data_IF_658481611002
#
_entry.id   IF_658481611002
#
_cell.length_a   1.000
_cell.length_b   1.000
_cell.length_c   1.000
_cell.angle_alpha   90.00
_cell.angle_beta   90.00
_cell.angle_gamma   90.00
#
_symmetry.space_group_name_H-M   'P 1'
#
loop_
_entity.id
_entity.type
_entity.pdbx_description
1 polymer ?
#
# COMPACT_ATOMS: atom_id res chain seq x y z
N UNK A 1 3.58 30.19 11.60
CA UNK A 1 2.28 29.25 11.77
C UNK A 1 3.06 27.95 12.17
N UNK A 2 2.49 28.01 13.84
CA UNK A 2 3.14 26.90 14.45
C UNK A 2 2.57 25.22 13.17
N UNK A 3 3.67 24.21 13.60
CA UNK A 3 2.65 23.11 13.30
C UNK A 3 1.67 22.33 14.22
N UNK A 4 0.98 22.29 13.86
CA UNK A 4 -0.24 21.52 14.54
C UNK A 4 -0.41 20.33 15.09
N UNK A 5 0.42 20.24 15.97
CA UNK A 5 0.48 18.82 16.78
C UNK A 5 -1.16 17.73 16.31
N UNK A 6 -0.88 16.42 15.67
CA UNK A 6 -2.26 15.91 15.40
C UNK A 6 -2.46 14.79 16.78
N UNK A 7 -1.38 14.27 17.17
CA UNK A 7 -1.33 13.92 18.21
C UNK A 7 0.15 13.59 19.28
N UNK A 8 0.22 12.82 19.99
CA UNK A 8 1.76 12.29 21.07
C UNK A 8 2.69 12.39 20.03
N UNK A 9 2.80 11.83 18.59
CA UNK A 9 4.13 11.51 18.01
C UNK A 9 4.01 12.10 16.76
N UNK A 10 2.54 12.64 16.11
CA UNK A 10 2.28 13.12 15.13
C UNK A 10 2.40 14.95 14.72
N UNK A 11 3.37 15.28 14.13
CA UNK A 11 2.96 16.97 13.86
C UNK A 11 2.75 16.73 12.06
N UNK A 12 2.31 18.14 12.06
CA UNK A 12 1.75 18.49 10.76
C UNK A 12 2.82 19.61 10.36
N UNK A 13 3.96 18.94 9.10
CA UNK A 13 4.49 19.97 8.05
C UNK A 13 3.95 20.82 7.41
N UNK A 14 2.84 20.21 6.58
CA UNK A 14 2.57 20.44 5.54
C UNK A 14 0.85 19.93 5.71
N UNK A 15 -0.05 20.68 5.60
CA UNK A 15 -1.56 19.74 4.65
C UNK A 15 -2.15 21.30 3.64
N UNK A 16 -2.85 20.31 2.82
CA UNK A 16 -3.18 20.96 1.72
C UNK A 16 -4.23 21.90 1.98
N UNK A 17 -3.96 23.37 1.57
CA UNK A 17 -5.18 24.51 1.78
C UNK A 17 -6.58 24.39 1.22
N UNK A 18 -6.79 23.18 0.23
CA UNK A 18 -8.66 22.88 -0.04
C UNK A 18 -8.07 21.73 -0.72
N UNK A 19 -9.59 20.81 -0.33
CA UNK A 19 -9.80 19.64 -1.21
C UNK A 19 -9.30 18.71 -0.07
N UNK A 20 -9.10 16.89 -0.51
CA UNK A 20 -8.66 15.92 0.15
C UNK A 20 -7.54 15.83 -0.41
N UNK A 21 -6.41 15.72 0.64
CA UNK A 21 -4.94 14.99 0.47
C UNK A 21 -4.88 14.14 -0.24
N UNK A 22 -4.10 13.74 -1.74
CA UNK A 22 -3.82 12.34 -2.32
C UNK A 22 -2.71 11.78 -2.13
N UNK A 23 -1.64 12.40 -1.37
CA UNK A 23 -0.33 11.73 -1.08
C UNK A 23 -0.03 12.40 0.53
N UNK A 24 0.30 11.26 0.96
CA UNK A 24 1.10 11.07 2.39
C UNK A 24 2.72 11.59 2.48
N UNK A 25 3.16 12.22 2.85
CA UNK A 25 4.76 12.07 3.01
C UNK A 25 5.22 12.40 5.03
N UNK A 26 6.00 11.14 5.23
CA UNK A 26 6.19 11.10 6.12
C UNK A 26 7.41 11.07 7.06
N UNK A 27 7.86 12.05 7.40
CA UNK A 27 9.37 12.33 8.14
C UNK A 27 9.56 11.98 9.37
N UNK A 28 10.78 10.61 9.33
CA UNK A 28 11.12 10.57 10.58
C UNK A 28 12.48 10.35 11.37
N UNK A 29 12.98 11.45 11.88
CA UNK A 29 13.54 12.24 12.50
C UNK A 29 15.33 10.89 13.35
N UNK A 30 16.20 11.39 12.98
CA UNK A 30 17.44 11.00 13.65
C UNK A 30 17.58 10.66 14.98
N UNK A 31 18.32 9.88 15.71
CA UNK A 31 19.07 10.53 17.11
C UNK A 31 19.32 11.68 17.07
N UNK A 32 19.24 12.01 18.34
CA UNK A 32 19.44 13.75 18.97
C UNK A 32 20.17 13.90 20.49
N UNK A 33 20.65 15.01 20.57
CA UNK A 33 21.33 15.07 22.18
C UNK A 33 20.72 15.52 22.82
N UNK A 34 20.49 15.82 24.38
CA UNK A 34 20.04 16.71 25.08
C UNK A 34 19.34 17.93 24.49
N UNK A 35 18.23 18.37 24.94
CA UNK A 35 17.34 20.03 24.90
C UNK A 35 17.32 20.16 23.31
N UNK A 36 17.25 19.18 22.70
CA UNK A 36 16.46 18.60 21.05
C UNK A 36 15.66 18.38 20.42
N UNK A 37 14.29 18.53 21.77
CA UNK A 37 13.24 18.11 22.15
C UNK A 37 12.23 18.47 20.46
N UNK A 38 12.72 19.08 19.98
CA UNK A 38 11.81 18.91 18.51
C UNK A 38 12.70 18.74 17.15
N UNK A 39 13.19 17.59 17.31
CA UNK A 39 13.99 16.81 16.15
C UNK A 39 12.82 16.47 14.91
N UNK A 40 12.03 16.46 15.10
CA UNK A 40 10.96 16.02 14.12
C UNK A 40 10.80 17.31 13.30
N UNK A 41 11.12 18.57 13.63
CA UNK A 41 10.96 19.45 12.71
C UNK A 41 12.29 20.10 12.81
N UNK A 42 13.58 19.81 13.53
CA UNK A 42 15.09 20.42 13.16
C UNK A 42 16.06 19.74 12.40
N UNK A 43 15.83 18.56 12.51
CA UNK A 43 15.94 17.93 11.45
C UNK A 43 16.19 18.77 10.09
N UNK A 44 14.84 19.20 9.75
CA UNK A 44 14.63 18.77 8.40
C UNK A 44 14.65 21.00 8.13
N UNK A 45 15.16 21.11 9.02
CA UNK A 45 15.03 22.75 9.05
C UNK A 45 16.23 23.09 8.99
N UNK A 46 16.85 24.15 7.87
CA UNK A 46 18.26 24.87 7.49
C UNK A 46 18.50 26.00 8.62
N UNK A 47 19.61 26.52 8.66
CA UNK A 47 20.17 27.08 9.89
C UNK A 47 19.03 28.71 9.89
N UNK A 48 18.85 29.34 8.48
CA UNK A 48 18.15 30.07 7.89
C UNK A 48 16.23 29.77 8.01
N UNK A 49 16.14 29.16 8.93
CA UNK A 49 14.98 28.70 9.67
C UNK A 49 13.64 27.90 8.54
N UNK A 50 14.33 27.79 6.86
CA UNK A 50 13.37 27.06 6.39
C UNK A 50 13.38 26.11 6.12
N UNK A 51 12.07 25.13 6.62
CA UNK A 51 11.47 23.83 7.01
C UNK A 51 11.47 23.40 5.27
N UNK A 52 12.64 22.51 4.56
CA UNK A 52 12.43 22.19 3.54
C UNK A 52 11.24 21.78 2.49
N UNK A 53 11.00 20.50 3.47
CA UNK A 53 9.59 19.36 3.13
C UNK A 53 8.40 20.30 2.85
N UNK A 54 7.94 21.02 4.21
CA UNK A 54 7.09 22.34 3.64
C UNK A 54 7.19 23.65 2.47
N UNK A 55 8.45 24.21 2.31
CA UNK A 55 8.78 24.99 1.91
C UNK A 55 8.83 24.76 0.12
N UNK A 56 9.54 23.34 -0.39
CA UNK A 56 9.21 23.13 -1.35
C UNK A 56 8.75 21.89 -1.71
N UNK A 57 8.51 20.35 -1.23
CA UNK A 57 7.61 19.60 -1.44
C UNK A 57 6.45 20.03 -1.47
N UNK A 58 6.18 20.71 -0.18
CA UNK A 58 4.30 21.28 -0.37
C UNK A 58 4.15 22.49 -1.42
N UNK A 59 4.72 22.90 -2.22
CA UNK A 59 4.93 23.95 -3.14
C UNK A 59 5.14 23.17 -4.40
N UNK A 60 5.58 21.77 -4.53
CA UNK A 60 5.37 21.26 -6.01
C UNK A 60 4.55 19.72 -6.08
N UNK A 61 3.91 19.70 -4.55
CA UNK A 61 2.85 18.92 -4.52
C UNK A 61 1.89 19.44 -3.35
N UNK A 62 0.95 20.24 -4.12
CA UNK A 62 0.19 21.02 -3.35
C UNK A 62 -0.99 20.63 -2.79
N UNK A 63 -1.26 18.81 -2.85
CA UNK A 63 -2.05 17.95 -2.41
C UNK A 63 -2.09 17.18 -1.35
N UNK A 64 -0.48 17.61 -1.35
CA UNK A 64 0.10 16.29 -0.07
C UNK A 64 0.13 16.76 1.20
N UNK A 65 0.22 15.66 1.90
CA UNK A 65 0.19 16.06 3.17
C UNK A 65 1.24 15.34 3.63
N UNK A 66 2.36 16.39 4.71
CA UNK A 66 3.43 16.17 5.19
C UNK A 66 3.26 16.16 6.47
N UNK A 67 3.81 14.98 7.11
CA UNK A 67 3.52 15.03 8.87
C UNK A 67 5.26 14.65 9.09
N UNK A 68 5.34 14.68 10.16
CA UNK A 68 7.20 14.53 10.43
C UNK A 68 6.52 13.46 12.07
N UNK A 69 7.02 12.72 12.34
CA UNK A 69 6.92 12.12 13.12
C UNK A 69 7.87 12.26 14.73
N UNK A 70 7.70 12.54 15.59
CA UNK A 70 8.21 13.01 16.87
C UNK A 70 8.43 11.35 17.98
N UNK A 71 9.41 11.42 18.53
CA UNK A 71 9.86 10.09 19.32
C UNK A 71 11.23 10.52 20.02
N UNK A 72 11.14 9.66 21.10
CA UNK A 72 12.40 10.05 22.28
C UNK A 72 13.54 9.31 21.31
N UNK A 73 14.11 10.14 20.94
CA UNK A 73 15.26 9.35 20.19
C UNK A 73 16.90 10.13 20.89
N UNK A 74 16.54 10.57 22.28
CA UNK A 74 17.42 11.06 22.97
C UNK A 74 18.33 9.89 22.98
N UNK A 75 20.32 10.51 22.44
CA UNK A 75 21.41 9.44 23.04
C UNK A 75 21.83 9.04 24.29
N UNK A 76 21.16 9.75 25.21
CA UNK A 76 21.28 9.86 26.81
C UNK A 76 20.01 9.25 27.27
N UNK A 77 19.56 9.15 27.91
CA UNK A 77 18.64 8.55 29.34
C UNK A 77 18.71 9.57 30.32
N UNK A 78 17.65 9.74 30.99
CA UNK A 78 17.34 10.76 32.19
C UNK A 78 15.83 10.53 32.43
N UNK A 79 15.71 11.30 33.54
CA UNK A 79 13.94 11.56 33.95
C UNK A 79 13.29 12.29 33.07
N UNK A 80 13.81 12.73 31.89
CA UNK A 80 12.80 13.80 31.49
C UNK A 80 12.90 13.00 29.66
N UNK A 81 13.70 12.45 29.59
CA UNK A 81 14.48 12.25 28.09
C UNK A 81 15.31 10.78 28.27
N UNK A 82 15.39 10.23 26.78
CA UNK A 82 15.65 8.93 26.45
C UNK A 82 15.05 7.89 26.90
N UNK A 83 13.51 8.02 27.32
CA UNK A 83 13.05 6.81 27.63
C UNK A 83 12.63 5.95 27.36
N UNK A 84 12.44 5.98 25.59
CA UNK A 84 12.62 4.72 24.88
C UNK A 84 13.55 4.09 24.50
N UNK A 85 13.45 2.99 24.53
CA UNK A 85 14.83 2.04 24.64
C UNK A 85 14.65 0.78 23.62
N UNK A 86 14.09 0.59 22.52
CA UNK A 86 14.05 -0.11 21.87
C UNK A 86 13.05 0.48 20.21
N UNK A 87 13.52 0.45 19.22
CA UNK A 87 12.78 0.03 18.35
C UNK A 87 11.44 -0.50 18.02
N UNK A 88 11.33 -1.21 18.54
CA UNK A 88 9.95 -2.27 18.46
C UNK A 88 9.03 -1.16 19.35
N UNK A 89 9.41 -0.47 20.67
CA UNK A 89 8.33 0.07 21.13
C UNK A 89 8.09 1.64 20.60
N UNK A 90 8.91 1.78 20.35
CA UNK A 90 9.21 3.25 19.02
C UNK A 90 7.89 3.02 17.84
N UNK A 91 7.99 1.50 17.25
CA UNK A 91 7.33 1.46 15.85
C UNK A 91 5.80 1.04 16.69
N UNK A 92 5.44 0.31 17.90
CA UNK A 92 4.27 -0.26 18.12
C UNK A 92 3.29 0.67 18.56
N UNK A 93 3.90 2.24 19.26
CA UNK A 93 3.75 3.38 19.78
C UNK A 93 3.17 4.18 18.30
N UNK A 94 4.06 3.93 17.54
CA UNK A 94 3.96 4.89 15.96
C UNK A 94 2.80 4.31 15.10
N UNK A 95 2.19 2.94 15.50
CA UNK A 95 1.50 2.19 14.58
C UNK A 95 0.57 2.33 15.04
N UNK A 96 -0.12 2.83 16.48
CA UNK A 96 -1.13 3.16 17.06
C UNK A 96 -1.57 4.69 16.99
N UNK A 97 -0.66 5.27 16.92
CA UNK A 97 -1.01 6.92 16.76
C UNK A 97 -1.19 7.18 14.65
N UNK A 98 -0.65 6.05 14.67
CA UNK A 98 -0.93 6.53 13.06
C UNK A 98 -2.21 5.90 12.77
N UNK A 99 -3.27 5.35 13.23
CA UNK A 99 -4.78 4.55 13.05
C UNK A 99 -5.26 5.52 13.85
N UNK A 100 -5.23 6.36 14.85
CA UNK A 100 -6.02 7.20 15.28
C UNK A 100 -6.89 8.41 14.24
N UNK A 101 -8.20 8.29 15.00
CA UNK A 101 -9.22 8.90 13.85
C UNK A 101 -8.77 10.36 13.58
N UNK A 102 -7.67 10.94 14.64
CA UNK A 102 -7.07 11.99 13.95
C UNK A 102 -6.40 11.93 13.06
N UNK A 103 -5.41 11.06 12.65
CA UNK A 103 -4.33 10.81 11.79
C UNK A 103 -4.84 10.27 10.50
N UNK A 104 -4.87 8.96 10.96
CA UNK A 104 -6.02 8.42 9.54
C UNK A 104 -4.19 7.78 8.56
N UNK A 105 -3.82 7.93 9.24
CA UNK A 105 -2.11 7.52 8.13
C UNK A 105 -2.46 6.39 7.61
N UNK A 106 -2.10 6.57 6.23
CA UNK A 106 -2.47 5.16 5.12
C UNK A 106 -3.44 4.55 4.91
N UNK A 107 -4.55 4.67 5.57
CA UNK A 107 -6.17 4.92 5.79
C UNK A 107 -7.10 5.44 4.81
N UNK A 108 -6.28 6.12 3.87
CA UNK A 108 -7.27 6.86 3.03
C UNK A 108 -6.94 6.20 0.97
N UNK A 109 -8.25 5.63 0.49
CA UNK A 109 -7.71 4.91 -0.59
C UNK A 109 -7.18 5.67 -1.45
N UNK A 110 -6.75 5.47 -2.28
CA UNK A 110 -6.22 5.68 -3.41
C UNK A 110 -4.93 7.12 -3.04
N UNK A 111 -4.52 6.86 -1.67
CA UNK A 111 -4.00 7.86 -1.07
C UNK A 111 -2.13 7.33 -0.70
N UNK A 112 -1.22 7.29 -1.78
CA UNK A 112 -0.27 6.23 -1.32
C UNK A 112 0.43 7.63 -0.32
N UNK A 113 1.45 6.65 0.61
CA UNK A 113 2.29 7.12 2.03
C UNK A 113 3.39 7.06 1.32
N UNK A 114 4.15 8.09 1.55
CA UNK A 114 5.76 7.63 1.47
C UNK A 114 6.55 8.13 2.70
N UNK A 115 7.28 7.60 2.61
CA UNK A 115 8.54 7.85 3.98
C UNK A 115 9.77 8.08 3.76
N UNK A 116 10.15 9.13 4.62
CA UNK A 116 11.70 9.61 4.38
C UNK A 116 12.32 9.29 5.79
N UNK A 117 13.36 8.67 5.62
CA UNK A 117 13.98 8.60 7.23
C UNK A 117 15.01 9.45 7.15
N UNK A 118 15.73 9.36 8.23
CA UNK A 118 16.99 10.05 8.51
C UNK A 118 17.74 9.24 9.72
N UNK A 119 19.12 8.27 9.47
CA UNK A 119 19.64 7.49 10.78
C UNK A 119 18.80 6.96 10.99
N UNK A 120 18.76 6.56 12.34
CA UNK A 120 17.77 5.89 13.17
C UNK A 120 16.26 5.91 12.24
N UNK A 121 15.71 6.74 11.90
CA UNK A 121 14.27 7.16 11.71
C UNK A 121 14.27 6.24 10.35
N UNK A 122 15.09 5.71 9.66
CA UNK A 122 15.01 4.99 9.00
C UNK A 122 15.25 3.34 8.99
N UNK A 123 15.67 3.36 10.47
CA UNK A 123 15.00 2.06 11.09
C UNK A 123 13.80 1.69 11.93
N UNK A 124 13.66 3.16 12.23
CA UNK A 124 11.82 2.83 12.89
C UNK A 124 11.15 3.02 11.77
N UNK A 125 11.08 3.21 10.66
CA UNK A 125 10.32 2.85 9.46
C UNK A 125 10.20 1.39 9.13
N UNK A 126 11.63 1.04 9.37
CA UNK A 126 11.50 -1.10 8.69
C UNK A 126 11.02 -2.25 10.00
N UNK A 127 11.20 -1.23 11.28
CA UNK A 127 10.43 -2.02 12.20
C UNK A 127 9.02 -1.41 12.01
N UNK A 128 8.28 -0.31 11.76
CA UNK A 128 7.20 -0.09 11.54
C UNK A 128 6.53 -1.27 10.50
N UNK A 129 7.34 -1.46 9.47
CA UNK A 129 6.97 -1.92 7.88
C UNK A 129 6.80 -3.40 8.49
N UNK A 130 7.61 -4.13 8.94
CA UNK A 130 7.56 -5.24 9.48
C UNK A 130 5.94 -5.71 10.87
N UNK A 131 5.84 -4.62 11.75
CA UNK A 131 4.67 -3.86 13.23
C UNK A 131 3.50 -4.01 11.96
N UNK A 132 3.62 -4.35 10.37
CA UNK A 132 2.45 -3.56 9.92
C UNK A 132 1.89 -4.75 9.40
N UNK A 133 3.12 -5.66 9.56
CA UNK A 133 3.05 -6.93 8.41
C UNK A 133 2.72 -8.04 9.16
N UNK A 134 2.69 -8.34 10.85
CA UNK A 134 2.52 -9.45 11.50
C UNK A 134 1.29 -9.45 11.08
N UNK A 135 1.08 -11.04 11.38
CA UNK A 135 -0.33 -11.79 10.88
C UNK A 135 -1.03 -11.90 12.19
N UNK A 136 -2.41 -11.44 12.27
CA UNK A 136 -3.66 -11.97 13.46
C UNK A 136 -3.16 -10.73 14.59
N UNK A 137 -2.45 -9.79 14.26
CA UNK A 137 -2.56 -8.60 15.37
C UNK A 137 -4.09 -7.55 15.19
N UNK A 138 -4.24 -7.18 15.98
CA UNK A 138 -5.24 -6.13 15.95
C UNK A 138 -5.51 -4.90 14.97
N UNK A 139 -6.08 -4.62 14.62
CA UNK A 139 -6.47 -3.54 13.52
C UNK A 139 -6.13 -4.25 12.04
N UNK A 140 -5.98 -5.69 11.92
CA UNK A 140 -5.77 -6.08 10.39
C UNK A 140 -5.92 -5.45 9.02
N UNK A 141 -7.30 -5.03 9.33
CA UNK A 141 -7.43 -4.59 8.13
C UNK A 141 -7.39 -2.85 7.98
N UNK A 142 -7.09 -2.23 8.90
CA UNK A 142 -6.59 -1.06 8.93
C UNK A 142 -4.59 -1.46 8.60
N UNK A 143 -3.82 -2.21 9.05
CA UNK A 143 -2.64 -2.74 8.76
C UNK A 143 -2.50 -3.05 7.11
N UNK A 144 -3.12 -3.97 6.77
CA UNK A 144 -3.92 -4.29 5.30
C UNK A 144 -3.67 -3.11 4.28
N UNK A 145 -4.40 -2.33 4.52
CA UNK A 145 -4.82 -0.77 4.20
C UNK A 145 -3.62 0.13 3.80
N UNK A 146 -3.20 0.42 4.94
CA UNK A 146 -1.90 0.59 5.16
C UNK A 146 -0.77 0.39 4.46
N UNK A 147 -0.38 -1.05 4.91
CA UNK A 147 0.46 -1.90 3.57
C UNK A 147 0.20 -1.44 1.91
N UNK A 148 -0.91 -1.72 2.06
CA UNK A 148 -1.16 -1.45 0.44
C UNK A 148 -1.30 0.46 -0.27
N UNK A 149 -1.32 1.12 0.54
CA UNK A 149 -1.19 2.01 -0.01
C UNK A 149 0.95 2.57 0.48
N UNK A 150 1.57 2.12 1.34
CA UNK A 150 3.31 2.24 1.36
C UNK A 150 3.38 1.87 -0.06
N UNK A 151 4.20 3.32 -0.73
CA UNK A 151 4.70 3.26 -2.06
C UNK A 151 6.11 3.53 -2.13
N UNK A 152 6.84 3.80 -1.20
CA UNK A 152 8.37 3.61 -0.65
C UNK A 152 9.22 4.59 0.23
N UNK A 153 10.02 4.60 -0.17
CA UNK A 153 11.51 5.09 0.88
C UNK A 153 12.19 6.11 0.27
N UNK A 154 12.54 7.11 1.14
CA UNK A 154 13.94 7.80 1.01
C UNK A 154 14.66 7.70 2.43
N UNK A 155 15.66 7.20 2.59
CA UNK A 155 16.81 7.32 3.50
C UNK A 155 18.12 7.95 3.29
N UNK A 156 18.39 8.98 4.27
CA UNK A 156 19.40 9.92 4.80
C UNK A 156 20.59 8.84 5.31
N UNK A 157 21.56 8.89 4.83
CA UNK A 157 22.36 8.23 5.80
C UNK A 157 22.18 6.86 6.86
N UNK A 158 21.37 5.97 6.13
CA UNK A 158 21.03 4.60 7.41
C UNK A 158 22.43 3.57 7.50
N UNK A 159 22.83 3.39 8.58
CA UNK A 159 23.68 2.96 9.16
C UNK A 159 23.55 1.44 9.04
N UNK A 160 22.95 0.65 8.27
CA UNK A 160 22.78 -0.37 7.77
C UNK A 160 23.81 -1.30 8.53
N UNK A 161 24.69 -1.35 9.32
CA UNK A 161 25.88 -2.06 9.55
C UNK A 161 26.40 -1.62 10.94
N UNK A 162 26.17 -0.55 11.49
CA UNK A 162 26.76 0.29 12.28
C UNK A 162 27.60 1.63 11.96
N UNK A 163 28.14 2.10 12.82
CA UNK A 163 29.22 3.65 12.65
C UNK A 163 30.39 2.69 13.16
N UNK A 164 31.36 2.88 12.38
CA UNK A 164 33.26 2.77 12.67
C UNK A 164 33.48 3.58 13.97
N UNK A 165 33.06 4.82 14.28
CA UNK A 165 32.97 5.57 15.29
C UNK A 165 31.85 6.47 16.21
N UNK A 166 31.39 6.40 17.36
CA UNK A 166 30.43 6.68 17.88
C UNK A 166 30.70 8.55 18.19
N UNK A 167 29.83 8.81 17.33
CA UNK A 167 29.78 10.85 17.44
C UNK A 167 29.35 10.77 18.48
N UNK A 168 28.35 10.27 19.27
CA UNK A 168 28.04 10.66 20.76
C UNK A 168 28.54 9.66 22.02
N UNK A 169 29.76 9.41 22.36
CA UNK A 169 30.34 8.85 23.13
C UNK A 169 31.05 9.45 24.50
N UNK A 170 30.91 11.02 23.49
CA UNK A 170 31.21 12.08 25.05
C UNK A 170 29.75 12.97 25.26
N UNK A 171 28.93 12.09 25.14
CA UNK A 171 27.99 13.10 25.42
C UNK A 171 27.93 12.89 27.17
N UNK A 172 27.68 13.57 28.20
CA UNK A 172 27.21 13.93 29.35
C UNK A 172 25.64 12.90 29.49
N UNK A 173 26.01 12.25 30.11
CA UNK A 173 24.82 11.19 31.21
C UNK A 173 24.71 9.58 30.68
N UNK A 174 23.97 9.42 30.96
CA UNK A 174 23.92 7.66 30.62
C UNK A 174 23.32 7.45 29.57
N UNK A 175 24.28 6.76 28.58
CA UNK A 175 23.33 6.11 27.10
C UNK A 175 22.51 5.61 27.28
N UNK A 176 21.67 5.63 26.25
CA UNK A 176 20.49 5.03 26.08
C UNK A 176 20.63 4.12 25.33
N UNK A 177 20.60 2.79 25.73
CA UNK A 177 20.08 1.36 24.50
C UNK A 177 19.83 1.35 23.11
N UNK A 178 19.00 2.91 22.92
CA UNK A 178 18.64 3.55 21.55
C UNK A 178 20.05 3.14 20.64
N UNK A 179 21.30 3.52 21.66
CA UNK A 179 22.37 3.87 20.69
C UNK A 179 23.06 2.54 20.47
N UNK A 180 23.01 1.61 21.02
CA UNK A 180 23.41 0.09 20.96
C UNK A 180 23.26 -0.14 19.69
N UNK A 181 22.32 0.57 18.51
CA UNK A 181 22.21 -0.03 16.89
C UNK A 181 23.66 0.67 16.31
N UNK A 182 24.34 1.79 16.86
CA UNK A 182 25.50 2.55 15.86
C UNK A 182 26.33 1.44 16.31
N UNK A 183 26.66 0.30 17.13
CA UNK A 183 27.79 -0.55 17.42
C UNK A 183 27.52 -1.55 15.77
N UNK A 184 29.22 -1.39 15.41
CA UNK A 184 29.44 -2.00 13.95
C UNK A 184 28.76 -3.78 14.66
N UNK A 185 28.17 -3.97 13.37
CA UNK A 185 28.04 -5.35 13.24
C UNK A 185 26.48 -5.87 14.36
N UNK A 186 26.04 -4.49 14.64
CA UNK A 186 24.70 -5.19 15.18
C UNK A 186 23.74 -6.17 14.59
N UNK A 187 23.85 -7.36 15.49
CA UNK A 187 22.88 -7.97 14.93
C UNK A 187 21.20 -8.15 14.71
N UNK A 188 21.09 -6.94 15.77
CA UNK A 188 19.72 -6.30 15.77
C UNK A 188 19.33 -5.94 14.21
N UNK A 189 20.02 -4.78 13.77
CA UNK A 189 20.04 -4.21 12.70
C UNK A 189 20.17 -4.70 11.59
N UNK A 190 21.03 -6.10 11.88
CA UNK A 190 21.28 -7.32 10.45
C UNK A 190 20.27 -8.02 10.63
N UNK A 191 19.15 -8.57 11.44
CA UNK A 191 17.81 -9.16 11.44
C UNK A 191 16.89 -8.47 10.87
N UNK A 192 16.83 -6.98 11.29
CA UNK A 192 15.76 -6.39 11.19
C UNK A 192 15.80 -5.82 9.19
N UNK A 193 17.09 -5.43 9.15
CA UNK A 193 17.52 -5.13 7.21
C UNK A 193 17.11 -6.26 6.36
N UNK A 194 17.20 -7.62 7.23
CA UNK A 194 17.20 -9.11 6.19
C UNK A 194 15.69 -9.12 6.40
N UNK A 195 14.85 -9.09 7.49
CA UNK A 195 13.30 -8.74 7.28
C UNK A 195 12.75 -8.08 6.81
N UNK A 196 13.53 -6.51 6.12
CA UNK A 196 12.43 -5.88 5.94
C UNK A 196 13.22 -5.84 4.15
N UNK A 197 13.95 -6.26 3.65
CA UNK A 197 14.35 -6.85 2.48
C UNK A 197 13.40 -7.43 2.15
N UNK A 198 13.43 -9.10 2.71
CA UNK A 198 12.17 -10.17 2.67
C UNK A 198 11.09 -9.80 2.86
N UNK A 199 10.54 -8.78 3.27
CA UNK A 199 9.22 -7.79 3.34
C UNK A 199 9.18 -7.25 2.06
N UNK A 200 9.67 -6.69 1.55
CA UNK A 200 10.01 -5.86 0.96
C UNK A 200 9.58 -6.68 -0.85
N UNK A 201 10.59 -7.42 -1.14
CA UNK A 201 10.36 -8.80 -1.97
C UNK A 201 8.78 -9.30 -1.91
N UNK A 202 8.49 -10.09 -0.87
CA UNK A 202 6.96 -10.48 -0.89
C UNK A 202 5.96 -9.58 -1.15
N UNK A 203 6.17 -8.75 -0.69
CA UNK A 203 5.18 -7.47 -1.16
C UNK A 203 5.47 -7.13 -2.86
N UNK A 204 6.21 -6.83 -3.09
CA UNK A 204 6.69 -6.55 -4.90
C UNK A 204 6.25 -8.03 -5.75
N UNK A 205 6.23 -9.16 -5.18
CA UNK A 205 6.05 -10.33 -6.02
C UNK A 205 4.44 -10.15 -5.66
N UNK A 206 3.61 -10.20 -4.87
CA UNK A 206 1.86 -9.84 -4.54
C UNK A 206 1.79 -9.07 -5.25
N UNK A 207 1.52 -8.03 -5.35
CA UNK A 207 1.57 -6.68 -6.18
C UNK A 207 1.96 -6.95 -7.73
N UNK A 208 3.12 -7.80 -8.25
CA UNK A 208 4.01 -8.09 -9.69
C UNK A 208 4.12 -6.67 -10.17
N UNK A 209 5.07 -5.82 -9.38
CA UNK A 209 5.26 -4.67 -9.36
C UNK A 209 6.73 -4.81 -8.75
N UNK A 210 7.91 -4.73 -9.54
CA UNK A 210 9.19 -4.44 -9.21
C UNK A 210 9.15 -2.94 -8.51
N UNK A 211 8.63 -1.95 -8.99
CA UNK A 211 8.80 -0.79 -8.58
C UNK A 211 8.04 -0.44 -7.35
N UNK A 212 7.40 -0.85 -6.38
CA UNK A 212 6.59 -0.91 -5.47
C UNK A 212 7.66 -1.05 -4.39
N UNK A 213 7.61 -0.15 -3.16
CA UNK A 213 8.66 -0.19 -2.35
C UNK A 213 9.60 -0.14 -2.26
N UNK A 214 9.99 0.80 -3.20
CA UNK A 214 11.79 1.23 -3.99
C UNK A 214 12.49 1.98 -2.67
N UNK A 215 13.61 2.08 -2.60
CA UNK A 215 14.39 2.73 -1.61
C UNK A 215 15.29 3.97 -2.49
N UNK A 216 15.15 5.16 -2.43
CA UNK A 216 16.72 6.17 -2.60
C UNK A 216 16.90 6.06 -1.67
N UNK A 217 18.77 5.72 -1.81
CA UNK A 217 19.35 6.73 -0.73
C UNK A 217 20.50 7.40 -0.69
N UNK A 218 20.12 8.30 0.19
CA UNK A 218 21.42 9.57 0.04
C UNK A 218 22.09 9.83 1.06
N UNK A 219 23.58 9.27 0.67
CA UNK A 219 24.47 9.55 1.87
C UNK A 219 25.58 10.32 2.03
N UNK A 220 26.01 10.85 3.10
CA UNK A 220 26.97 11.94 3.49
C UNK A 220 27.74 11.82 3.09
N UNK A 221 28.40 13.07 2.25
CA UNK A 221 29.91 13.19 1.84
C UNK A 221 30.41 13.90 2.17
N UNK A 222 30.32 15.00 3.27
CA UNK A 222 31.16 16.08 4.18
C UNK A 222 31.63 14.87 5.63
N UNK A 223 32.42 15.05 5.86
CA UNK A 223 33.28 15.03 7.61
C UNK A 223 31.90 15.42 8.55
N UNK A 224 31.83 14.14 9.77
CA UNK A 224 31.06 14.96 10.79
C UNK A 224 31.87 14.92 11.94
N UNK A 225 31.87 16.36 12.61
CA UNK A 225 32.47 16.21 13.49
C UNK A 225 31.85 16.15 14.77
N UNK A 226 32.39 15.74 15.99
CA UNK A 226 31.97 15.29 17.17
C UNK A 226 31.49 16.76 18.25
N UNK A 227 30.90 16.25 19.01
CA UNK A 227 30.28 17.68 19.87
C UNK A 227 31.34 18.08 21.16
N UNK A 228 32.52 16.92 21.27
CA UNK A 228 33.02 17.40 22.06
C UNK A 228 34.14 18.77 21.60
N UNK A 229 34.51 19.87 22.24
CA UNK A 229 35.26 20.52 22.27
C UNK A 229 36.62 20.72 22.24
N UNK A 230 37.40 21.10 21.61
CA UNK A 230 38.81 21.79 21.47
C UNK A 230 39.39 20.52 21.38
N UNK A 231 40.96 20.29 22.11
CA UNK A 231 42.06 19.13 20.77
C UNK A 231 41.48 17.41 21.04
N UNK A 232 39.91 17.23 21.23
CA UNK A 232 39.19 16.24 21.17
C UNK A 232 38.26 16.12 21.05
N UNK A 233 38.24 17.22 19.63
CA UNK A 233 37.25 17.11 18.52
C UNK A 233 37.72 16.04 17.40
N UNK A 234 36.97 14.97 17.45
CA UNK A 234 36.96 14.45 16.18
C UNK A 234 35.70 14.58 14.78
N UNK A 235 36.84 14.25 13.57
CA UNK A 235 36.03 14.32 12.47
C UNK A 235 36.07 13.18 12.00
N UNK A 236 35.00 12.79 10.79
CA UNK A 236 35.32 11.87 9.59
C UNK A 236 34.13 11.66 9.51
N UNK A 237 34.41 10.23 8.18
CA UNK A 237 32.83 9.88 7.62
C UNK A 237 31.79 9.42 9.03
N UNK A 238 30.94 9.53 9.46
CA UNK A 238 30.11 8.87 10.10
C UNK A 238 29.43 7.83 9.80
N UNK A 239 28.74 7.85 8.37
CA UNK A 239 27.75 6.47 7.91
C UNK A 239 28.54 6.30 6.66
N UNK A 240 29.23 5.34 6.38
CA UNK A 240 30.09 5.51 5.14
C UNK A 240 29.25 4.47 3.73
N UNK A 241 29.45 5.18 2.72
CA UNK A 241 28.82 4.06 1.68
C UNK A 241 28.29 3.01 1.90
N UNK A 242 29.86 2.42 2.39
CA UNK A 242 29.51 0.36 2.55
C UNK A 242 28.17 0.09 3.18
N UNK A 243 28.17 0.96 4.39
CA UNK A 243 27.03 0.52 5.17
C UNK A 243 25.49 1.41 4.40
N UNK A 244 25.74 2.64 4.08
CA UNK A 244 24.38 3.16 3.15
C UNK A 244 23.57 2.39 1.90
N UNK A 245 24.44 1.82 1.52
CA UNK A 245 24.16 1.60 0.02
C UNK A 245 23.32 0.36 0.13
N UNK A 246 22.86 -0.48 1.67
CA UNK A 246 21.96 -2.02 1.42
C UNK A 246 21.26 -1.45 1.43
N UNK A 247 20.54 -3.02 0.30
CA UNK A 247 18.79 -3.11 -0.05
C UNK A 247 18.51 -1.74 -0.54
N UNK A 248 19.12 -1.21 -1.46
CA UNK A 248 18.10 0.46 -2.67
C UNK A 248 18.46 0.01 -3.82
N UNK A 249 17.28 0.73 -4.88
CA UNK A 249 17.06 0.85 -5.97
C UNK A 249 18.50 1.89 -6.43
N UNK A 250 18.13 2.88 -5.65
CA UNK A 250 19.16 3.80 -6.41
C UNK A 250 20.11 4.57 -4.86
N UNK A 251 21.11 4.79 -5.10
CA UNK A 251 21.93 5.14 -4.41
C UNK A 251 22.61 6.50 -4.61
N UNK A 252 22.63 7.70 -3.92
CA UNK A 252 23.42 9.09 -4.12
C UNK A 252 24.23 9.36 -2.77
N UNK A 253 25.42 10.04 -2.96
CA UNK A 253 26.00 10.87 -2.02
C UNK A 253 25.09 12.54 -2.10
N UNK A 254 24.54 13.06 -0.89
CA UNK A 254 24.19 14.25 -0.92
C UNK A 254 25.03 15.21 -0.34
N UNK A 255 24.86 16.45 -0.48
CA UNK A 255 25.97 17.48 0.20
C UNK A 255 25.50 17.83 1.50
N UNK A 256 26.94 17.33 2.29
CA UNK A 256 26.46 17.73 4.04
C UNK A 256 27.24 16.79 4.14
N UNK A 257 27.48 17.09 5.99
CA UNK A 257 27.71 15.71 6.97
C UNK A 257 26.61 15.58 6.84
N UNK A 258 26.65 14.39 8.36
CA UNK A 258 25.09 13.70 9.08
C UNK A 258 24.44 13.93 9.13
N UNK A 259 24.15 15.31 9.43
CA UNK A 259 22.94 16.16 9.76
C UNK A 259 22.95 17.38 8.92
N UNK A 260 23.63 17.05 7.95
CA UNK A 260 23.18 18.63 7.11
C UNK A 260 22.65 17.83 5.47
N UNK A 261 23.19 16.66 5.43
CA UNK A 261 22.82 15.64 3.94
C UNK A 261 20.77 15.94 4.34
N UNK A 262 20.39 16.17 4.64
CA UNK A 262 18.68 15.93 5.00
C UNK A 262 18.34 17.05 5.08
N UNK A 263 19.14 18.07 5.06
CA UNK A 263 19.08 19.61 5.01
C UNK A 263 19.21 20.41 3.54
N UNK A 264 18.20 20.24 2.84
CA UNK A 264 18.37 20.82 1.62
C UNK A 264 17.99 22.19 1.48
N UNK A 265 18.65 23.22 1.17
CA UNK A 265 18.89 24.39 1.05
C UNK A 265 18.24 24.97 -0.07
N UNK A 266 18.28 24.30 -1.07
CA UNK A 266 17.22 24.94 -2.52
C UNK A 266 17.07 23.74 -3.23
N UNK A 267 15.65 24.28 -4.26
CA UNK A 267 15.35 23.09 -5.29
C UNK A 267 16.21 22.85 -6.01
N UNK A 268 17.37 23.72 -6.39
CA UNK A 268 18.13 23.83 -6.91
C UNK A 268 19.36 22.19 -6.35
N UNK A 269 19.47 21.37 -5.44
CA UNK A 269 20.39 20.49 -4.58
C UNK A 269 20.03 19.57 -5.76
N UNK A 270 20.87 18.63 -5.82
CA UNK A 270 20.89 17.47 -6.68
C UNK A 270 20.32 16.46 -5.57
N UNK A 271 20.26 16.00 -4.19
CA UNK A 271 19.98 15.69 -2.87
C UNK A 271 18.06 15.82 -3.37
N UNK A 272 17.72 17.49 -3.41
CA UNK A 272 16.53 17.48 -3.63
C UNK A 272 15.52 17.36 -4.91
N UNK A 273 16.38 16.70 -5.83
CA UNK A 273 15.93 16.77 -7.16
C UNK A 273 15.71 15.32 -7.29
N UNK A 274 16.48 14.08 -6.55
CA UNK A 274 16.75 12.91 -6.55
C UNK A 274 15.09 12.71 -5.38
N UNK A 275 15.08 13.17 -5.00
CA UNK A 275 13.94 12.96 -3.78
C UNK A 275 12.36 12.96 -4.41
N UNK A 276 12.65 14.85 -5.36
CA UNK A 276 11.39 15.15 -5.78
C UNK A 276 11.14 14.25 -7.04
N UNK A 277 12.23 14.02 -7.83
CA UNK A 277 11.91 12.68 -9.29
C UNK A 277 11.72 11.70 -8.78
N UNK A 278 11.91 10.85 -7.34
CA UNK A 278 11.53 9.89 -6.82
C UNK A 278 10.05 9.72 -6.54
N UNK A 279 9.70 10.56 -5.95
CA UNK A 279 8.62 11.17 -5.49
C UNK A 279 7.59 10.93 -6.49
N UNK A 280 7.78 11.91 -7.90
CA UNK A 280 7.20 11.94 -9.32
C UNK A 280 6.58 10.51 -9.68
N UNK A 281 7.91 9.89 -9.52
CA UNK A 281 7.91 8.42 -10.13
C UNK A 281 6.90 7.81 -9.86
N UNK A 282 7.06 7.34 -8.15
CA UNK A 282 5.66 6.76 -7.68
C UNK A 282 4.72 7.28 -7.83
N UNK A 283 4.63 8.37 -7.97
CA UNK A 283 3.24 9.08 -7.92
C UNK A 283 2.72 8.48 -9.66
N UNK A 284 3.73 8.36 -10.71
CA UNK A 284 3.59 8.35 -12.01
C UNK A 284 2.87 6.80 -12.13
N UNK A 285 3.81 5.93 -11.28
CA UNK A 285 3.02 4.65 -11.69
C UNK A 285 1.82 4.22 -10.72
N UNK A 286 1.70 4.77 -9.71
CA UNK A 286 -0.04 4.22 -9.19
C UNK A 286 -0.98 5.24 -9.77
N UNK A 287 -0.34 6.53 -10.68
CA UNK A 287 -1.53 6.91 -11.38
C UNK A 287 -1.75 6.36 -13.20
N UNK A 288 -0.53 5.73 -13.40
CA UNK A 288 -0.99 4.52 -14.26
C UNK A 288 -2.03 3.92 -14.22
N UNK A 289 -3.54 3.21 -14.86
CA UNK A 289 -4.34 1.98 -14.46
C UNK A 289 -3.32 1.09 -14.40
N UNK A 290 -2.76 0.25 -13.42
CA UNK A 290 -2.74 -0.79 -13.45
C UNK A 290 -2.81 -1.89 -15.02
N UNK A 291 -2.22 -2.36 -15.75
CA UNK A 291 -2.42 -2.84 -16.71
C UNK A 291 -3.54 -4.59 -15.76
N UNK A 292 -4.45 -3.98 -15.32
CA UNK A 292 -6.01 -4.65 -14.36
C UNK A 292 -6.84 -3.45 -14.84
N UNK A 293 -6.95 -2.64 -16.00
CA UNK A 293 -7.14 -3.04 -17.30
C UNK A 293 -7.33 -3.96 -17.74
N UNK A 294 -7.96 -5.21 -17.49
CA UNK A 294 -8.16 -6.50 -18.78
C UNK A 294 -7.38 -6.04 -19.94
N UNK A 295 -6.57 -6.89 -20.47
CA UNK A 295 -6.06 -6.81 -21.26
C UNK A 295 -7.35 -6.66 -22.96
N UNK A 296 -7.21 -5.63 -23.50
CA UNK A 296 -8.07 -6.28 -24.82
C UNK A 296 -8.22 -7.29 -24.90
N UNK A 297 -8.86 -7.87 -25.63
CA UNK A 297 -9.16 -9.33 -26.18
C UNK A 297 -8.81 -9.28 -26.80
N UNK A 298 -7.56 -9.77 -27.15
CA UNK A 298 -7.25 -10.54 -28.68
C UNK A 298 -7.45 -12.07 -28.83
N UNK A 299 -8.82 -12.14 -30.07
CA UNK A 299 -9.65 -13.43 -29.96
C UNK A 299 -8.55 -14.59 -30.49
N UNK A 300 -7.62 -14.22 -30.98
CA UNK A 300 -6.83 -14.95 -31.90
C UNK A 300 -5.70 -15.57 -30.91
N UNK A 301 -4.93 -15.24 -29.95
CA UNK A 301 -3.88 -15.57 -29.38
C UNK A 301 -4.19 -16.78 -28.49
N UNK A 302 -5.60 -16.23 -27.46
CA UNK A 302 -6.11 -17.36 -26.69
C UNK A 302 -6.49 -18.52 -26.90
N UNK A 303 -7.45 -18.20 -28.27
CA UNK A 303 -7.45 -20.01 -28.53
C UNK A 303 -6.30 -20.77 -29.02
N UNK A 304 -5.06 -20.37 -28.99
CA UNK A 304 -3.92 -21.05 -28.67
C UNK A 304 -3.34 -21.59 -27.48
N UNK A 305 -3.98 -20.65 -26.58
CA UNK A 305 -3.94 -21.23 -24.82
C UNK A 305 -5.03 -22.28 -24.24
N UNK A 306 -6.31 -22.16 -25.06
CA UNK A 306 -6.88 -22.98 -24.56
C UNK A 306 -7.04 -24.36 -25.42
N UNK A 307 -6.52 -24.99 -26.37
CA UNK A 307 -5.99 -25.52 -27.39
C UNK A 307 -4.65 -26.30 -26.52
N UNK A 308 -3.69 -25.65 -25.90
CA UNK A 308 -2.48 -26.11 -24.84
C UNK A 308 -3.31 -26.49 -23.75
N UNK A 309 -4.16 -25.66 -23.02
CA UNK A 309 -4.35 -26.46 -21.87
C UNK A 309 -5.32 -27.52 -21.78
N UNK A 310 -6.39 -27.45 -23.06
CA UNK A 310 -7.40 -28.40 -23.90
C UNK A 310 -7.43 -28.81 -24.83
N UNK A 311 -6.12 -29.97 -24.78
CA UNK A 311 -6.34 -30.37 -26.86
C UNK A 311 -7.74 -30.96 -26.90
N UNK A 312 -8.85 -31.35 -26.81
CA UNK A 312 -9.95 -31.62 -27.22
C UNK A 312 -11.03 -30.50 -27.72
N UNK A 313 -10.60 -29.52 -27.15
CA UNK A 313 -11.21 -28.37 -27.53
C UNK A 313 -11.50 -27.80 -28.90
N UNK A 314 -12.51 -27.79 -30.02
CA UNK A 314 -12.66 -27.45 -31.43
C UNK A 314 -13.25 -26.29 -31.62
N UNK A 315 -13.52 -25.91 -30.81
CA UNK A 315 -14.34 -24.27 -30.19
C UNK A 315 -15.98 -24.70 -31.10
N UNK A 316 -16.00 -25.50 -31.01
CA UNK A 316 -18.01 -24.46 -31.70
C UNK A 316 -18.78 -25.66 -30.41
N UNK A 317 -18.35 -26.05 -29.06
CA UNK A 317 -19.77 -26.43 -28.32
C UNK A 317 -19.85 -26.21 -26.74
N UNK A 318 -19.81 -25.82 -26.17
CA UNK A 318 -20.27 -25.12 -24.47
C UNK A 318 -20.82 -26.46 -23.61
N UNK A 319 -21.43 -27.68 -24.24
CA UNK A 319 -21.60 -28.28 -23.32
C UNK A 319 -20.30 -29.20 -22.68
N UNK A 320 -19.05 -29.14 -23.96
CA UNK A 320 -17.90 -30.44 -23.82
C UNK A 320 -16.75 -29.25 -22.63
N UNK A 321 -17.24 -27.94 -22.67
CA UNK A 321 -16.44 -27.11 -21.57
C UNK A 321 -16.86 -27.55 -20.06
N UNK A 322 -18.48 -27.62 -19.72
CA UNK A 322 -18.87 -28.15 -18.77
C UNK A 322 -18.74 -29.38 -17.97
N UNK A 323 -18.97 -30.67 -19.19
CA UNK A 323 -18.62 -31.64 -19.13
C UNK A 323 -17.18 -32.30 -19.07
N UNK A 324 -15.82 -31.38 -19.20
CA UNK A 324 -14.45 -31.48 -19.44
C UNK A 324 -14.27 -31.17 -17.41
N UNK A 325 -15.03 -30.01 -17.00
CA UNK A 325 -14.89 -29.38 -15.87
C UNK A 325 -15.49 -30.40 -14.93
N UNK A 326 -16.52 -30.87 -14.80
CA UNK A 326 -17.21 -31.80 -14.23
C UNK A 326 -17.78 -33.16 -14.63
N UNK A 327 -17.08 -34.01 -15.00
CA UNK A 327 -17.75 -35.00 -15.72
C UNK A 327 -19.08 -35.92 -15.15
N UNK A 328 -19.87 -35.15 -14.04
CA UNK A 328 -20.83 -35.78 -13.64
C UNK A 328 -21.99 -34.96 -14.27
N UNK A 329 -21.90 -33.58 -14.73
CA UNK A 329 -22.74 -32.76 -15.09
C UNK A 329 -23.62 -33.44 -16.00
N UNK A 330 -25.00 -33.71 -16.03
CA UNK A 330 -25.99 -34.17 -16.96
C UNK A 330 -27.06 -33.09 -17.69
N UNK A 331 -27.14 -31.52 -17.48
CA UNK A 331 -27.35 -30.35 -17.78
C UNK A 331 -28.93 -30.45 -17.14
N UNK A 332 -29.53 -31.22 -15.83
CA UNK A 332 -30.87 -31.00 -15.51
C UNK A 332 -31.05 -30.62 -14.10
N UNK A 333 -29.43 -30.49 -13.45
CA UNK A 333 -29.82 -30.55 -11.80
C UNK A 333 -29.00 -29.20 -11.88
N UNK A 334 -29.25 -28.24 -11.63
CA UNK A 334 -29.11 -26.61 -11.33
C UNK A 334 -28.51 -26.44 -9.86
N UNK A 335 -29.41 -27.38 -8.88
CA UNK A 335 -28.49 -27.85 -7.17
C UNK A 335 -27.47 -28.02 -7.12
N UNK A 336 -26.69 -29.29 -8.21
CA UNK A 336 -25.56 -29.83 -8.57
C UNK A 336 -24.61 -28.78 -8.64
N UNK A 337 -25.10 -28.31 -9.43
CA UNK A 337 -24.06 -26.70 -9.67
C UNK A 337 -23.68 -26.17 -8.87
N UNK A 338 -24.36 -25.83 -7.25
CA UNK A 338 -24.28 -24.79 -6.72
C UNK A 338 -23.33 -26.01 -5.72
N UNK A 339 -23.77 -27.39 -5.54
CA UNK A 339 -22.55 -28.04 -4.78
C UNK A 339 -21.39 -27.95 -5.33
N UNK A 340 -21.21 -28.38 -7.08
CA UNK A 340 -20.52 -28.11 -6.71
C UNK A 340 -18.88 -27.04 -6.70
N UNK A 341 -19.43 -25.35 -6.76
CA UNK A 341 -18.96 -24.94 -6.79
C UNK A 341 -18.99 -23.87 -5.49
N UNK A 342 -20.11 -24.20 -4.09
CA UNK A 342 -19.35 -23.98 -2.28
C UNK A 342 -18.62 -25.12 -1.87
N UNK A 343 -17.54 -24.42 -1.33
CA UNK A 343 -16.57 -25.63 -0.46
C UNK A 343 -17.67 -26.59 0.63
N UNK A 344 -17.04 -27.51 0.18
CA UNK A 344 -18.01 -28.78 1.35
C UNK A 344 -16.80 -29.12 2.64
N UNK A 345 -17.61 -28.10 3.26
CA UNK A 345 -16.96 -27.99 4.66
C UNK A 345 -18.21 -27.79 6.31
N UNK A 346 -17.82 -28.85 7.43
CA UNK A 346 -19.03 -29.26 8.01
C UNK A 346 -19.86 -27.45 8.46
N UNK A 347 -19.79 -26.63 8.89
CA UNK A 347 -20.08 -25.87 9.63
C UNK A 347 -21.69 -25.67 8.87
N UNK A 348 -22.02 -25.41 7.62
CA UNK A 348 -23.24 -25.79 6.87
C UNK A 348 -23.72 -26.73 7.35
N UNK A 349 -25.16 -26.44 8.16
CA UNK A 349 -25.98 -27.74 8.13
C UNK A 349 -26.98 -27.16 7.12
N UNK A 350 -27.11 -28.21 6.16
CA UNK A 350 -27.89 -27.93 4.99
C UNK A 350 -29.63 -28.34 4.90
N UNK A 351 -29.37 -28.21 5.92
CA UNK A 351 -31.30 -28.21 6.24
C UNK A 351 -31.83 -27.10 5.11
N UNK A 352 -33.09 -27.71 4.51
CA UNK A 352 -33.61 -26.86 3.31
C UNK A 352 -34.27 -25.98 3.83
N UNK A 353 -34.76 -25.50 5.40
CA UNK A 353 -36.10 -24.95 6.08
C UNK A 353 -35.20 -23.46 5.94
N UNK A 354 -33.49 -22.94 6.08
CA UNK A 354 -32.94 -22.19 5.88
C UNK A 354 -32.39 -21.53 4.78
N UNK A 355 -32.26 -22.04 3.86
CA UNK A 355 -31.79 -21.19 2.76
C UNK A 355 -33.26 -20.76 2.03
N UNK A 356 -33.28 -18.63 1.84
CA UNK A 356 -34.18 -18.34 0.72
C UNK A 356 -34.60 -18.91 -0.38
N UNK A 357 -35.62 -19.51 -1.07
CA UNK A 357 -35.99 -20.18 -1.90
C UNK A 357 -35.43 -19.29 -3.24
N UNK A 358 -34.58 -19.50 -3.81
CA UNK A 358 -34.15 -18.42 -5.45
C UNK A 358 -34.67 -19.40 -6.43
N UNK A 359 -36.69 -18.95 -6.83
CA UNK A 359 -37.07 -20.28 -7.51
C UNK A 359 -36.84 -19.45 -9.03
N UNK A 360 -36.01 -18.73 -9.25
CA UNK A 360 -35.65 -18.02 -10.31
C UNK A 360 -34.57 -18.52 -11.05
N UNK A 361 -33.89 -18.15 -12.18
CA UNK A 361 -32.22 -18.19 -12.92
C UNK A 361 -32.30 -16.43 -13.15
N UNK A 362 -33.22 -16.06 -13.28
CA UNK A 362 -32.99 -14.08 -13.09
C UNK A 362 -32.73 -13.64 -11.66
N UNK A 363 -32.94 -14.12 -10.78
CA UNK A 363 -32.86 -14.08 -9.13
C UNK A 363 -31.39 -14.06 -8.89
N UNK A 364 -30.55 -14.93 -9.80
CA UNK A 364 -29.37 -15.13 -9.42
C UNK A 364 -27.91 -14.32 -10.57
N UNK A 365 -28.47 -14.22 -11.91
CA UNK A 365 -28.04 -13.42 -12.65
C UNK A 365 -27.89 -11.93 -12.15
N UNK A 366 -29.24 -11.87 -11.48
CA UNK A 366 -29.64 -10.38 -11.13
C UNK A 366 -28.77 -10.17 -9.89
N UNK A 367 -28.16 -11.09 -8.71
CA UNK A 367 -27.94 -10.55 -7.54
C UNK A 367 -25.73 -10.41 -8.61
N UNK A 368 -25.38 -11.40 -9.49
CA UNK A 368 -24.15 -11.69 -9.92
C UNK A 368 -23.77 -10.11 -10.54
N UNK A 369 -25.21 -9.54 -11.07
CA UNK A 369 -24.93 -8.00 -12.27
C UNK A 369 -25.05 -6.93 -10.72
N UNK A 370 -25.59 -7.32 -9.95
CA UNK A 370 -25.29 -6.07 -8.81
C UNK A 370 -24.24 -5.69 -8.44
N UNK A 371 -23.43 -7.13 -8.10
CA UNK A 371 -22.01 -7.59 -7.43
C UNK A 371 -21.16 -6.72 -8.48
N UNK A 372 -21.30 -7.38 -10.65
CA UNK A 372 -20.54 -6.35 -10.94
C UNK A 372 -20.80 -5.05 -11.15
N UNK A 373 -21.75 -3.99 -11.26
CA UNK A 373 -22.13 -2.80 -11.29
C UNK A 373 -21.73 -2.13 -9.95
N UNK A 374 -21.95 -2.34 -8.73
CA UNK A 374 -21.54 -2.13 -7.83
C UNK A 374 -22.36 -0.99 -6.78
N UNK A 375 -24.05 -1.21 -7.30
CA UNK A 375 -25.09 -0.62 -7.13
C UNK A 375 -25.54 -1.94 -5.65
N UNK A 376 -25.64 -0.89 -4.12
CA UNK A 376 -26.79 -1.44 -3.72
C UNK A 376 -26.26 -2.58 -2.93
N UNK A 377 -24.62 -3.22 -2.79
CA UNK A 377 -24.41 -4.04 -1.92
C UNK A 377 -24.64 -4.09 -0.52
N UNK A 378 -24.87 -2.85 0.10
CA UNK A 378 -24.89 -2.60 1.82
C UNK A 378 -26.46 -3.26 1.97
N UNK A 379 -27.19 -2.91 1.36
CA UNK A 379 -28.59 -3.18 1.35
C UNK A 379 -28.80 -4.52 1.19
N UNK A 380 -28.66 -5.21 0.03
CA UNK A 380 -28.35 -6.48 -0.22
C UNK A 380 -27.97 -7.27 0.99
N UNK A 381 -26.55 -6.84 1.62
CA UNK A 381 -25.98 -7.76 2.50
C UNK A 381 -26.82 -7.22 4.07
N UNK A 382 -27.52 -5.92 4.39
CA UNK A 382 -28.29 -5.50 5.25
C UNK A 382 -29.29 -6.82 5.27
N UNK A 383 -29.76 -7.10 4.16
CA UNK A 383 -31.04 -8.47 4.35
C UNK A 383 -30.81 -9.50 4.55
N UNK A 384 -29.72 -10.17 4.91
CA UNK A 384 -29.26 -11.29 4.54
C UNK A 384 -28.30 -11.28 5.98
N UNK A 385 -27.93 -9.92 6.79
CA UNK A 385 -27.08 -10.24 7.28
C UNK A 385 -27.87 -9.46 9.24
N UNK A 386 -29.18 -10.91 9.60
CA UNK A 386 -29.71 -10.20 11.06
C UNK A 386 -28.72 -11.29 11.84
N UNK A 387 -28.57 -12.28 11.50
CA UNK A 387 -28.08 -13.60 11.94
C UNK A 387 -26.35 -14.29 11.83
N UNK A 388 -25.64 -13.79 11.34
CA UNK A 388 -24.54 -14.32 11.05
C UNK A 388 -23.00 -13.79 11.60
N UNK A 389 -22.41 -15.06 12.34
CA UNK A 389 -21.87 -15.13 12.97
C UNK A 389 -19.75 -14.70 12.61
N UNK A 390 -19.23 -13.93 12.64
CA UNK A 390 -17.50 -13.55 12.54
C UNK A 390 -17.56 -14.81 11.72
N UNK A 391 -17.57 -16.46 12.26
CA UNK A 391 -16.80 -17.60 11.12
C UNK A 391 -17.44 -17.39 10.43
N UNK A 392 -18.48 -17.45 9.55
CA UNK A 392 -19.41 -17.42 8.69
C UNK A 392 -18.97 -16.40 7.34
N UNK A 393 -18.74 -15.20 8.23
CA UNK A 393 -18.66 -14.21 7.27
C UNK A 393 -17.16 -14.38 6.39
N UNK A 394 -15.39 -14.87 7.33
CA UNK A 394 -14.41 -15.12 6.95
C UNK A 394 -14.65 -17.05 5.80
N UNK A 395 -15.40 -17.64 6.34
CA UNK A 395 -15.27 -18.58 5.43
C UNK A 395 -16.39 -17.99 3.93
N UNK A 396 -17.38 -17.55 4.37
CA UNK A 396 -17.96 -16.38 2.47
C UNK A 396 -16.90 -15.51 1.76
N UNK A 397 -15.72 -14.73 2.90
CA UNK A 397 -14.79 -13.95 1.80
C UNK A 397 -13.78 -14.85 1.11
N UNK A 398 -13.39 -16.14 1.64
CA UNK A 398 -12.67 -17.03 1.27
C UNK A 398 -13.09 -17.85 0.10
N UNK A 399 -14.72 -17.91 0.32
CA UNK A 399 -15.30 -18.78 -0.79
C UNK A 399 -15.32 -17.79 -1.78
N UNK A 400 -15.65 -16.26 -1.96
CA UNK A 400 -15.72 -15.15 -2.90
C UNK A 400 -14.18 -14.68 -3.75
N UNK A 401 -13.10 -15.16 -2.99
CA UNK A 401 -12.25 -15.21 -3.26
C UNK A 401 -11.79 -16.00 -4.57
N UNK A 402 -12.02 -17.57 -3.53
CA UNK A 402 -11.79 -18.36 -4.57
C UNK A 402 -12.83 -18.63 -5.80
N UNK A 403 -13.69 -18.10 -5.72
CA UNK A 403 -14.55 -18.39 -6.89
C UNK A 403 -13.94 -16.57 -8.03
N UNK A 404 -13.83 -15.77 -7.33
CA UNK A 404 -13.05 -14.78 -8.49
C UNK A 404 -12.17 -15.28 -9.05
N UNK A 405 -11.41 -15.59 -8.59
CA UNK A 405 -10.10 -16.52 -8.85
C UNK A 405 -10.10 -17.11 -10.34
N UNK A 406 -10.88 -18.42 -9.89
CA UNK A 406 -11.74 -19.67 -10.74
C UNK A 406 -12.33 -18.83 -11.90
N UNK A 407 -13.56 -18.04 -11.85
CA UNK A 407 -14.50 -17.46 -12.59
C UNK A 407 -14.60 -16.78 -13.47
N UNK A 408 -13.51 -15.87 -12.88
CA UNK A 408 -13.24 -14.37 -14.04
C UNK A 408 -12.89 -14.75 -15.65
N UNK A 409 -12.64 -15.99 -16.16
CA UNK A 409 -12.29 -16.30 -17.55
C UNK A 409 -13.41 -16.34 -17.60
N UNK A 410 -14.10 -17.48 -16.95
CA UNK A 410 -15.22 -18.34 -18.01
C UNK A 410 -16.85 -16.96 -18.09
N UNK A 411 -17.05 -16.07 -16.76
CA UNK A 411 -17.78 -15.34 -16.95
C UNK A 411 -17.86 -14.25 -17.68
N UNK A 412 -16.55 -13.94 -18.61
CA UNK A 412 -16.51 -12.94 -19.49
C UNK A 412 -17.19 -13.96 -21.00
N UNK A 413 -17.08 -15.48 -21.22
CA UNK A 413 -17.03 -15.61 -22.46
C UNK A 413 -18.73 -15.52 -22.49
N UNK A 414 -19.67 -15.89 -21.15
CA UNK A 414 -20.57 -15.78 -20.95
C UNK A 414 -20.93 -14.42 -21.39
N UNK A 415 -20.71 -13.10 -21.23
CA UNK A 415 -21.34 -12.04 -21.87
C UNK A 415 -21.15 -11.30 -22.99
N UNK A 416 -20.04 -12.72 -24.10
CA UNK A 416 -20.06 -12.17 -25.33
C UNK A 416 -21.22 -13.14 -25.99
N UNK A 417 -21.63 -14.16 -25.37
CA UNK A 417 -22.67 -15.42 -25.90
C UNK A 417 -23.73 -14.07 -26.03
N UNK A 418 -24.31 -13.85 -24.67
CA UNK A 418 -25.28 -12.44 -24.48
C UNK A 418 -25.27 -11.25 -25.75
N UNK A 419 -23.98 -11.33 -25.86
CA UNK A 419 -23.91 -10.01 -26.79
C UNK A 419 -23.73 -10.32 -28.27
N UNK A 420 -23.85 -11.44 -28.67
CA UNK A 420 -23.74 -12.05 -29.89
C UNK A 420 -25.81 -12.61 -30.09
N UNK A 421 -25.85 -13.17 -28.93
CA UNK A 421 -27.36 -13.49 -29.26
C UNK A 421 -28.47 -12.21 -29.35
N UNK A 422 -27.56 -11.05 -28.48
CA UNK A 422 -28.39 -9.80 -29.05
C UNK A 422 -28.35 -9.00 -30.24
N UNK A 423 -27.06 -9.20 -30.68
CA UNK A 423 -26.74 -9.11 -32.02
C UNK A 423 -27.57 -9.72 -33.54
N UNK A 424 -27.69 -10.97 -32.98
CA UNK A 424 -28.84 -12.31 -33.40
C UNK A 424 -29.95 -11.91 -33.64
N UNK A 425 -30.44 -11.58 -32.33
CA UNK A 425 -31.91 -11.37 -32.41
C UNK A 425 -32.13 -9.69 -33.05
N UNK A 426 -31.60 -8.47 -32.86
CA UNK A 426 -31.52 -7.27 -33.66
C UNK A 426 -31.44 -7.43 -34.94
N UNK A 427 -30.37 -8.21 -35.82
CA UNK A 427 -30.22 -8.83 -36.99
C UNK A 427 -31.27 -9.24 -37.27
N UNK A 428 -32.38 -10.64 -36.90
CA UNK A 428 -33.36 -10.91 -37.34
C UNK A 428 -34.72 -10.25 -37.08
N UNK A 429 -34.84 -9.28 -36.41
CA UNK A 429 -35.98 -8.68 -36.10
C UNK A 429 -35.70 -7.29 -37.24
N UNK A 430 -34.66 -7.16 -37.45
CA UNK A 430 -34.28 -6.22 -38.72
C UNK A 430 -35.03 -6.26 -40.15
N UNK A 431 -34.11 -7.70 -40.13
CA UNK A 431 -34.60 -8.72 -41.22
C UNK A 431 -36.34 -9.67 -41.73
N UNK A 432 -36.87 -9.57 -40.58
CA UNK A 432 -37.98 -9.69 -40.60
C UNK A 432 -39.17 -8.62 -40.85
N UNK A 433 -39.33 -7.53 -40.77
CA UNK A 433 -40.04 -6.76 -40.66
C UNK A 433 -40.85 -6.75 -42.70
N UNK A 434 -41.73 -6.93 -42.77
CA UNK A 434 -42.35 -7.07 -44.17
C UNK A 434 -42.90 -5.41 -44.09
N UNK A 435 -42.56 -4.69 -45.18
CA UNK A 435 -42.87 -3.57 -45.92
C UNK A 435 -44.78 -3.97 -46.62
N UNK A 436 -45.57 -3.68 -45.71
CA UNK A 436 -46.79 -3.48 -45.53
C UNK A 436 -47.33 -2.43 -45.36
N UNK A 437 -48.42 -1.68 -46.59
CA UNK A 437 -49.02 -0.14 -45.82
C UNK A 437 -49.75 -0.61 -45.00
N UNK A 438 -50.04 0.61 -44.07
CA UNK A 438 -51.11 1.54 -44.48
C UNK A 438 -50.85 2.89 -43.68
N UNK A 439 -52.18 3.31 -44.30
CA UNK A 439 -52.78 5.26 -44.47
C UNK A 439 -52.99 5.32 -43.35
N UNK A 440 -52.99 6.52 -42.78
CA UNK A 440 -54.40 7.41 -42.03
C UNK A 440 -53.73 8.26 -40.55
N UNK A 441 -53.58 9.74 -40.90
CA UNK A 441 -54.34 11.01 -40.01
C UNK A 441 -53.15 11.20 -38.71
N UNK A 442 -53.11 12.36 -39.44
CA UNK A 442 -52.86 13.54 -38.05
C UNK A 442 -54.77 13.38 -37.16
N UNK A 443 -54.31 14.40 -35.85
CA UNK A 443 -54.69 15.63 -35.56
C UNK A 443 -54.13 16.58 -35.22
N UNK A 444 -54.45 17.61 -35.71
CA UNK A 444 -54.15 19.43 -35.26
C UNK A 444 -54.43 19.61 -33.96
N UNK A 445 -53.99 19.94 -32.66
CA UNK A 445 -54.83 20.87 -31.85
C UNK A 445 -53.16 22.09 -31.49
N UNK A 446 -52.98 23.54 -31.35
CA UNK A 446 -54.29 24.43 -31.14
C UNK A 446 -53.45 25.40 -30.45
#
# INVERSE_FOLDING_TARGET
MFANRINDELFVLYEPSYGPYDMEIIFVHDLYTEGSEDAWKTTWTNDDGTCWPREFLGKKFPRARILSVSYDACVITNSTQGRMNSLFTIAENLMVNFFLPRSKVGLTSNCPVLFVGHGLGCFVIKNLMLKASEQFAENEEKRRKFLENVGGFVFYSPFNSGVKWDLYANESGQSNTLTDCLRPHSAELSRLNEAFASLRRRMQERRNSRNLWTVLTICESHETASSSRGRSQRSGTFVTEATARFDCEQFRFGVGDHFGVCKHQSTGDVGYQCVENWLDSILKSQRKPRPYSMPKFDGTDDENVLKAFYPQFDGTDNENVLKAISPQFDGTDHENLLKAFLPREPFMDPSPDKLPSYNSGELVLKFLSDIHTGQDYEAALLKFTSDMDSLKEQAYEAAYEAAVLKFCPLLKFSSHIDSLEEQAYEAAVKSAIPLTDFNVDTPRFG
#
